data_IF_398714240765
#
_entry.id   IF_398714240765
#
_cell.length_a   1.000
_cell.length_b   1.000
_cell.length_c   1.000
_cell.angle_alpha   90.00
_cell.angle_beta   90.00
_cell.angle_gamma   90.00
#
_symmetry.space_group_name_H-M   'P 1'
#
loop_
_entity.id
_entity.type
_entity.pdbx_description
1 polymer ?
#
# COMPACT_ATOMS: atom_id res chain seq x y z
N UNK A 1 -35.44 3.25 2.32
CA UNK A 1 -33.98 2.69 2.99
C UNK A 1 -33.15 3.37 2.48
N UNK A 2 -32.31 4.53 3.51
CA UNK A 2 -31.28 4.88 3.02
C UNK A 2 -30.02 4.13 2.89
N UNK A 3 -29.25 3.71 1.67
CA UNK A 3 -28.19 3.25 1.95
C UNK A 3 -27.29 3.81 2.50
N UNK A 4 -26.74 2.91 3.51
CA UNK A 4 -25.70 3.37 4.62
C UNK A 4 -24.33 4.01 3.94
N UNK A 5 -24.20 4.88 3.59
CA UNK A 5 -22.49 5.82 2.79
C UNK A 5 -21.78 4.98 3.64
N UNK A 6 -21.39 4.04 2.45
CA UNK A 6 -19.79 3.24 2.12
C UNK A 6 -18.88 4.51 2.70
N UNK A 7 -17.99 3.94 4.51
CA UNK A 7 -17.05 4.70 4.52
C UNK A 7 -15.51 4.48 4.06
N UNK A 8 -15.24 5.84 3.81
CA UNK A 8 -14.13 5.65 2.69
C UNK A 8 -13.20 4.81 3.09
N UNK A 9 -12.06 4.23 2.16
CA UNK A 9 -10.82 3.40 2.32
C UNK A 9 -9.96 3.99 3.75
N UNK A 10 -9.60 5.66 2.99
CA UNK A 10 -8.66 6.19 4.35
C UNK A 10 -9.15 6.68 5.30
N UNK A 11 -10.48 6.71 5.79
CA UNK A 11 -10.94 7.09 7.04
C UNK A 11 -10.89 5.53 7.95
N UNK A 12 -11.49 4.34 7.20
CA UNK A 12 -11.35 2.94 8.00
C UNK A 12 -9.92 3.05 8.29
N UNK A 13 -9.09 3.38 7.37
CA UNK A 13 -7.49 2.97 7.62
C UNK A 13 -6.63 3.69 8.51
N UNK A 14 -7.58 4.89 8.76
CA UNK A 14 -6.93 6.08 9.83
C UNK A 14 -7.31 5.55 11.21
N UNK A 15 -8.91 4.99 11.00
CA UNK A 15 -9.13 4.10 12.46
C UNK A 15 -8.33 2.98 12.72
N UNK A 16 -8.34 1.69 11.69
CA UNK A 16 -7.70 0.97 12.41
C UNK A 16 -6.25 1.44 12.77
N UNK A 17 -5.08 2.20 11.70
CA UNK A 17 -3.95 2.59 12.65
C UNK A 17 -4.05 3.61 13.94
N UNK A 18 -5.25 3.95 14.44
CA UNK A 18 -5.34 4.56 15.79
C UNK A 18 -5.17 3.29 16.60
N UNK A 19 -6.31 1.92 16.35
CA UNK A 19 -6.23 1.03 17.49
C UNK A 19 -5.50 0.38 17.58
N UNK A 20 -4.97 -0.12 16.18
CA UNK A 20 -3.70 -1.25 16.25
C UNK A 20 -2.33 -0.52 15.81
N UNK A 21 -2.28 0.91 15.79
CA UNK A 21 -0.66 1.00 15.56
C UNK A 21 -0.54 0.63 13.67
N UNK A 22 0.49 2.02 13.07
CA UNK A 22 0.86 2.17 11.58
C UNK A 22 1.41 0.80 11.22
N UNK A 23 1.19 0.04 11.31
CA UNK A 23 1.24 -1.14 10.90
C UNK A 23 0.75 -2.04 9.44
N UNK A 24 1.53 -2.39 8.52
CA UNK A 24 1.22 -3.38 7.71
C UNK A 24 1.97 -4.45 7.34
N UNK A 25 1.58 -5.97 7.88
CA UNK A 25 2.12 -6.95 7.88
C UNK A 25 1.87 -7.55 6.40
N UNK A 26 2.95 -7.41 5.99
CA UNK A 26 3.58 -8.03 4.43
C UNK A 26 3.20 -9.61 4.90
N UNK A 27 2.50 -10.34 3.63
CA UNK A 27 2.40 -11.58 3.39
C UNK A 27 3.22 -12.07 2.18
N UNK A 28 4.18 -12.58 2.30
CA UNK A 28 5.35 -12.28 1.52
C UNK A 28 6.21 -13.96 1.58
N UNK A 29 5.53 -15.24 1.22
CA UNK A 29 6.00 -16.22 1.30
C UNK A 29 7.16 -16.66 0.98
N UNK A 30 8.20 -16.16 0.83
CA UNK A 30 9.45 -16.39 0.24
C UNK A 30 9.92 -18.04 0.50
N UNK A 31 10.63 -18.68 -0.34
CA UNK A 31 11.07 -20.15 -0.40
C UNK A 31 11.70 -20.10 0.59
N UNK A 32 12.44 -18.99 1.53
CA UNK A 32 13.48 -18.98 2.53
C UNK A 32 12.54 -19.42 3.88
N UNK A 33 11.58 -18.75 3.77
CA UNK A 33 10.30 -18.60 4.96
C UNK A 33 9.82 -19.39 4.92
N UNK A 34 9.08 -20.37 4.21
CA UNK A 34 8.05 -21.44 3.79
C UNK A 34 9.42 -22.77 4.17
N UNK A 35 10.74 -22.71 3.78
CA UNK A 35 11.13 -23.99 4.71
C UNK A 35 11.99 -23.63 6.25
N UNK A 36 11.72 -22.16 6.38
CA UNK A 36 11.95 -21.70 7.96
C UNK A 36 10.55 -22.42 8.61
N UNK A 37 9.86 -22.40 8.54
CA UNK A 37 8.44 -22.79 8.96
C UNK A 37 8.57 -24.15 8.64
N UNK A 38 9.11 -24.76 8.16
CA UNK A 38 9.12 -26.84 7.95
C UNK A 38 7.79 -26.83 6.80
N UNK A 39 7.42 -26.06 5.88
CA UNK A 39 6.80 -25.79 5.08
C UNK A 39 7.15 -26.41 3.76
N UNK A 40 6.43 -27.00 2.80
CA UNK A 40 7.13 -27.07 1.36
C UNK A 40 6.77 -25.68 0.43
N UNK A 41 8.06 -25.64 -0.57
CA UNK A 41 7.89 -24.11 -1.78
C UNK A 41 6.80 -24.86 -2.72
N UNK A 42 5.35 -24.98 -2.38
CA UNK A 42 4.33 -25.45 -3.32
C UNK A 42 3.09 -24.48 -2.85
N UNK A 43 2.47 -24.52 -3.32
CA UNK A 43 0.53 -24.47 -3.19
C UNK A 43 0.30 -24.83 -1.85
N UNK A 44 0.58 -25.90 -1.48
CA UNK A 44 0.17 -26.21 -0.23
C UNK A 44 0.64 -25.49 1.00
N UNK A 45 1.95 -25.21 0.76
CA UNK A 45 3.23 -24.70 1.70
C UNK A 45 2.08 -23.13 1.80
N UNK A 46 2.27 -22.53 0.36
CA UNK A 46 1.75 -21.21 0.37
C UNK A 46 0.65 -20.75 0.82
N UNK A 47 -0.41 -21.80 0.80
CA UNK A 47 -1.67 -21.54 1.88
C UNK A 47 -1.37 -21.71 2.96
N UNK A 48 -1.49 -22.45 3.73
CA UNK A 48 -0.42 -23.01 4.97
C UNK A 48 0.06 -21.54 5.87
N UNK A 49 1.18 -21.65 4.88
CA UNK A 49 2.19 -20.42 5.82
C UNK A 49 0.96 -18.93 5.73
N UNK A 50 0.07 -18.53 4.55
CA UNK A 50 -0.57 -17.48 4.02
C UNK A 50 -1.62 -17.26 5.62
N UNK A 51 -2.16 -18.22 5.78
CA UNK A 51 -3.47 -18.39 6.55
C UNK A 51 -3.15 -18.33 7.69
N UNK A 52 -1.81 -19.04 8.22
CA UNK A 52 -1.52 -18.98 9.50
C UNK A 52 -0.86 -17.87 10.53
N UNK A 53 -0.39 -17.01 9.10
CA UNK A 53 -0.39 -15.17 9.23
C UNK A 53 -1.70 -14.66 9.56
N UNK A 54 -2.52 -14.98 9.02
CA UNK A 54 -4.03 -14.09 8.92
C UNK A 54 -4.60 -14.53 10.45
N UNK A 55 -4.89 -16.14 10.58
CA UNK A 55 -5.09 -16.66 11.75
C UNK A 55 -4.39 -16.02 13.02
N UNK A 56 -3.40 -15.66 13.13
CA UNK A 56 -2.44 -15.27 14.51
C UNK A 56 -2.27 -13.69 14.31
N UNK A 57 -2.67 -13.14 13.42
CA UNK A 57 -2.30 -11.27 13.49
C UNK A 57 -3.78 -10.50 13.03
N UNK A 58 -4.53 -11.77 12.79
CA UNK A 58 -6.07 -10.67 12.07
C UNK A 58 -6.60 -10.23 13.03
N UNK A 59 -7.28 -9.27 13.57
CA UNK A 59 -7.98 -7.96 14.33
C UNK A 59 -6.79 -7.53 15.12
N UNK A 60 -5.41 -7.53 15.04
CA UNK A 60 -4.44 -7.41 15.67
C UNK A 60 -3.27 -6.06 15.46
N UNK A 61 -3.46 -6.29 13.61
CA UNK A 61 -2.15 -5.18 12.90
C UNK A 61 -3.72 -4.10 12.05
N UNK A 62 -3.21 -2.98 12.12
CA UNK A 62 -3.58 -2.22 10.94
C UNK A 62 -4.02 -2.96 9.26
N UNK A 63 -3.11 -3.31 8.98
CA UNK A 63 -3.34 -4.08 7.47
C UNK A 63 -3.02 -5.03 7.43
N UNK A 64 -3.13 -5.99 6.41
CA UNK A 64 -1.94 -7.12 5.49
C UNK A 64 -1.69 -6.81 4.56
N UNK A 65 -0.71 -6.60 3.62
CA UNK A 65 0.03 -6.90 2.31
C UNK A 65 0.07 -7.93 1.48
N UNK A 66 -1.17 -8.99 0.87
CA UNK A 66 -0.15 -10.03 0.08
C UNK A 66 0.00 -9.48 -0.84
N UNK A 67 2.03 -9.71 -1.32
CA UNK A 67 2.58 -9.34 -2.31
C UNK A 67 2.07 -10.76 -3.67
N UNK A 68 1.33 -10.31 -4.03
CA UNK A 68 0.83 -11.02 -5.34
C UNK A 68 1.62 -11.84 -6.36
N UNK A 69 2.81 -11.32 -6.54
CA UNK A 69 3.52 -12.18 -7.08
C UNK A 69 3.82 -13.49 -6.84
N UNK A 70 4.34 -13.82 -5.17
CA UNK A 70 4.37 -14.65 -4.65
C UNK A 70 3.60 -15.86 -4.85
N UNK A 71 2.22 -15.54 -5.16
CA UNK A 71 0.68 -16.02 -5.60
C UNK A 71 1.14 -16.73 -6.80
N UNK A 72 0.82 -15.54 -7.67
CA UNK A 72 0.67 -15.70 -8.89
C UNK A 72 1.96 -16.84 -9.42
N UNK A 73 3.03 -16.91 -8.99
CA UNK A 73 4.18 -17.15 -9.89
C UNK A 73 3.54 -19.36 -9.74
N UNK A 74 2.40 -19.75 -8.99
CA UNK A 74 1.89 -20.90 -8.56
C UNK A 74 0.91 -21.09 -9.38
N UNK A 75 0.33 -19.73 -10.09
CA UNK A 75 -0.77 -20.60 -11.21
C UNK A 75 -2.03 -20.27 -10.83
N UNK A 76 -2.31 -20.54 -11.63
CA UNK A 76 -4.25 -20.49 -11.01
C UNK A 76 -4.51 -20.86 -9.53
N UNK A 77 -3.89 -21.98 -9.32
CA UNK A 77 -3.98 -22.73 -7.89
C UNK A 77 -3.50 -21.59 -7.03
N UNK A 78 -2.41 -20.93 -7.63
CA UNK A 78 -1.82 -20.11 -6.10
C UNK A 78 -2.74 -18.70 -6.07
N UNK A 79 -3.58 -17.83 -7.34
CA UNK A 79 -4.33 -16.92 -7.17
C UNK A 79 -5.46 -17.37 -6.54
N UNK A 80 -6.20 -18.86 -6.51
CA UNK A 80 -7.18 -19.01 -5.82
C UNK A 80 -6.86 -19.21 -3.82
N UNK A 81 -5.43 -19.18 -3.68
CA UNK A 81 -4.90 -19.03 -2.29
C UNK A 81 -5.05 -17.82 -2.26
N UNK A 82 -4.44 -17.00 -2.76
CA UNK A 82 -4.08 -14.94 -2.58
C UNK A 82 -6.41 -14.69 -2.60
N UNK A 83 -7.46 -15.44 -2.97
CA UNK A 83 -8.41 -15.01 -3.17
C UNK A 83 -8.67 -15.75 -1.38
N UNK A 84 -8.61 -17.28 -0.96
CA UNK A 84 -9.07 -17.18 0.44
C UNK A 84 -8.36 -16.68 1.78
N UNK A 85 -6.93 -15.95 0.69
CA UNK A 85 -6.36 -15.20 2.11
C UNK A 85 -7.06 -13.84 1.93
N UNK A 86 -7.58 -13.51 1.11
CA UNK A 86 -8.51 -11.90 1.22
C UNK A 86 -10.14 -12.12 2.15
N UNK A 87 -10.12 -13.23 1.49
CA UNK A 87 -11.34 -13.31 2.41
C UNK A 87 -11.35 -13.92 4.15
N UNK A 88 -10.47 -14.77 4.07
CA UNK A 88 -10.20 -14.88 5.99
C UNK A 88 -9.61 -13.53 6.47
N UNK A 89 -8.87 -12.74 5.59
CA UNK A 89 -8.39 -11.11 6.51
C UNK A 89 -10.06 -10.48 6.60
N UNK A 90 -10.63 -10.55 5.72
CA UNK A 90 -11.83 -9.53 6.03
C UNK A 90 -13.10 -10.43 6.87
N UNK A 91 -12.39 -11.66 7.09
CA UNK A 91 -13.18 -12.47 8.16
C UNK A 91 -12.81 -12.53 9.77
N UNK A 92 -11.27 -12.38 9.57
CA UNK A 92 -10.38 -12.00 10.99
C UNK A 92 -10.67 -10.63 11.88
N UNK A 93 -10.80 -10.86 12.75
CA UNK A 93 -11.26 -9.75 13.76
C UNK A 93 -12.77 -9.56 14.55
N UNK A 94 -12.88 -7.92 15.03
CA UNK A 94 -14.20 -7.63 15.07
C UNK A 94 -14.63 -7.14 13.79
N UNK A 95 -15.53 -7.01 13.53
CA UNK A 95 -16.31 -5.92 12.63
C UNK A 95 -16.35 -5.92 11.20
N UNK A 96 -15.06 -5.13 10.69
CA UNK A 96 -14.88 -5.17 9.16
C UNK A 96 -13.75 -6.20 8.59
N UNK A 97 -13.35 -6.89 10.04
CA UNK A 97 -12.05 -7.84 9.49
C UNK A 97 -10.78 -6.84 9.59
N UNK A 98 -9.84 -7.32 8.72
CA UNK A 98 -8.27 -6.23 8.83
C UNK A 98 -8.02 -5.99 7.34
N UNK A 99 -7.45 -5.08 7.21
CA UNK A 99 -7.60 -4.44 5.68
C UNK A 99 -6.63 -5.09 5.41
N UNK A 100 -7.08 -5.44 3.75
CA UNK A 100 -5.64 -5.75 3.07
C UNK A 100 -6.01 -4.79 1.73
N UNK A 101 -4.55 -4.75 1.43
CA UNK A 101 -3.81 -4.04 0.58
C UNK A 101 -3.23 -4.87 -0.47
N UNK A 102 -3.62 -5.16 -1.43
CA UNK A 102 -3.25 -6.66 -2.56
C UNK A 102 -2.09 -5.38 -3.34
N UNK A 103 -1.48 -6.10 -2.98
CA UNK A 103 -0.13 -5.75 -3.72
C UNK A 103 0.87 -6.50 -5.23
N UNK A 104 0.02 -5.78 -6.03
CA UNK A 104 -0.09 -6.54 -7.43
C UNK A 104 0.23 -5.86 -8.63
N UNK A 105 0.49 -3.67 -8.12
CA UNK A 105 1.20 -3.06 -8.73
C UNK A 105 0.49 -2.61 -10.44
N UNK A 106 -0.66 -3.17 -10.19
CA UNK A 106 -1.52 -2.95 -11.72
C UNK A 106 -0.84 -1.55 -12.26
N UNK A 107 -1.43 -1.64 -13.95
CA UNK A 107 -1.26 -0.41 -14.28
C UNK A 107 -1.59 -0.81 -16.15
N UNK A 108 -2.46 0.49 -16.87
CA UNK A 108 -2.38 -0.25 -17.68
C UNK A 108 -3.42 1.38 -18.48
N UNK A 109 -3.83 1.41 -19.40
CA UNK A 109 -4.78 2.09 -19.79
C UNK A 109 -6.01 1.63 -20.45
N UNK A 110 -7.33 2.69 -20.59
CA UNK A 110 -8.73 2.22 -20.67
C UNK A 110 -9.07 1.22 -20.36
N UNK A 111 -9.86 -0.22 -21.31
CA UNK A 111 -10.57 -0.94 -20.78
C UNK A 111 -9.90 -2.12 -19.78
N UNK A 112 -8.26 -2.28 -20.47
CA UNK A 112 -7.58 -3.03 -19.82
C UNK A 112 -7.48 -2.30 -18.21
N UNK A 113 -7.50 -1.48 -17.70
CA UNK A 113 -6.78 -0.68 -16.55
C UNK A 113 -8.76 -1.34 -16.10
N UNK A 114 -9.58 -0.89 -16.96
CA UNK A 114 -11.04 -1.17 -16.18
C UNK A 114 -10.91 -2.67 -15.47
N UNK A 115 -10.81 -3.99 -16.69
CA UNK A 115 -10.60 -4.83 -16.33
C UNK A 115 -9.98 -5.37 -15.11
N UNK A 116 -8.28 -4.67 -14.44
CA UNK A 116 -7.55 -4.86 -13.64
C UNK A 116 -8.75 -3.98 -12.52
N UNK A 117 -8.88 -3.36 -12.51
CA UNK A 117 -9.92 -2.23 -11.29
C UNK A 117 -10.74 -3.50 -10.83
N UNK A 118 -11.51 -3.91 -11.66
CA UNK A 118 -12.80 -4.89 -11.95
C UNK A 118 -12.36 -5.86 -10.86
N UNK A 119 -11.11 -6.65 -11.04
CA UNK A 119 -10.88 -7.54 -10.82
C UNK A 119 -9.84 -7.82 -9.06
N UNK A 120 -9.76 -6.15 -8.80
CA UNK A 120 -9.25 -6.01 -7.66
C UNK A 120 -10.32 -5.04 -6.68
N UNK A 121 -11.20 -4.43 -7.40
CA UNK A 121 -11.51 -3.66 -6.60
C UNK A 121 -13.11 -3.32 -6.53
N UNK A 122 -13.63 -3.98 -6.96
CA UNK A 122 -15.20 -4.58 -7.78
C UNK A 122 -15.90 -5.30 -6.67
N UNK A 123 -16.96 -4.82 -6.46
CA UNK A 123 -17.87 -5.49 -4.89
C UNK A 123 -17.95 -6.88 -5.09
N UNK A 124 -18.06 -8.00 -4.78
CA UNK A 124 -18.35 -9.30 -5.14
C UNK A 124 -17.12 -10.49 -6.18
N UNK A 125 -16.35 -9.38 -5.95
CA UNK A 125 -14.89 -9.82 -7.14
C UNK A 125 -13.82 -10.58 -5.75
N UNK A 126 -13.35 -11.70 -6.09
CA UNK A 126 -12.95 -12.92 -4.80
C UNK A 126 -11.55 -12.07 -4.94
N UNK A 127 -10.30 -11.44 -5.84
CA UNK A 127 -9.43 -10.75 -5.62
C UNK A 127 -9.72 -8.96 -4.99
N UNK A 128 -10.93 -8.87 -5.12
CA UNK A 128 -10.77 -7.15 -4.14
C UNK A 128 -10.34 -7.24 -2.88
N UNK A 129 -9.21 -6.50 -2.80
CA UNK A 129 -8.73 -5.76 -1.06
C UNK A 129 -9.37 -5.10 -0.59
N UNK A 130 -9.10 -4.11 0.26
CA UNK A 130 -9.73 -2.73 0.37
C UNK A 130 -8.74 -1.82 -0.23
N UNK A 131 -7.61 -2.19 -0.64
CA UNK A 131 -7.10 -1.18 -1.37
C UNK A 131 -6.01 -2.02 -2.09
N UNK A 132 -5.47 -1.44 -3.67
CA UNK A 132 -5.10 -1.97 -4.72
C UNK A 132 -3.40 -1.03 -4.65
N UNK A 133 -2.45 -1.74 -4.77
CA UNK A 133 -1.15 -1.10 -5.35
C UNK A 133 -1.01 -0.94 -7.33
N UNK A 134 -0.93 0.54 -7.24
CA UNK A 134 -0.79 1.12 -8.52
C UNK A 134 0.41 1.29 -9.31
N UNK A 135 0.74 1.18 -10.66
CA UNK A 135 1.95 1.74 -11.35
C UNK A 135 1.67 2.60 -12.30
N UNK A 136 1.96 4.31 -11.89
CA UNK A 136 1.47 5.46 -13.00
C UNK A 136 2.25 5.60 -14.15
N UNK A 137 3.11 4.72 -14.50
CA UNK A 137 4.25 4.66 -15.49
C UNK A 137 3.15 5.09 -16.88
N UNK A 138 2.37 4.61 -17.07
CA UNK A 138 1.64 4.80 -18.95
C UNK A 138 0.77 6.92 -17.90
N UNK A 139 1.13 7.13 -17.05
CA UNK A 139 1.19 8.47 -16.43
C UNK A 139 -0.32 8.04 -15.83
N UNK A 140 -0.26 9.27 -14.55
CA UNK A 140 -1.26 9.20 -13.81
C UNK A 140 -2.79 8.97 -14.25
N UNK A 141 -3.22 9.77 -15.48
CA UNK A 141 -4.92 9.63 -15.89
C UNK A 141 -5.37 8.49 -16.23
N UNK A 142 -4.34 7.31 -16.68
CA UNK A 142 -4.51 6.19 -16.99
C UNK A 142 -5.20 5.38 -16.09
N UNK A 143 -4.92 5.74 -14.88
CA UNK A 143 -5.71 4.99 -13.57
C UNK A 143 -6.72 5.70 -13.26
N UNK A 144 -7.24 6.33 -13.97
CA UNK A 144 -9.21 6.92 -13.53
C UNK A 144 -9.62 5.89 -13.53
N UNK A 145 -9.92 4.93 -14.43
CA UNK A 145 -10.64 3.59 -14.12
C UNK A 145 -10.45 2.79 -12.63
N UNK A 146 -9.47 2.95 -11.97
CA UNK A 146 -9.18 2.89 -10.75
C UNK A 146 -9.79 3.70 -9.87
N UNK A 147 -9.13 4.45 -9.87
CA UNK A 147 -9.96 5.61 -8.95
C UNK A 147 -11.23 5.55 -9.16
N UNK A 148 -12.20 6.01 -10.05
CA UNK A 148 -13.40 6.12 -9.97
C UNK A 148 -14.28 5.09 -9.63
N UNK A 149 -13.39 3.67 -9.57
CA UNK A 149 -13.95 2.22 -9.08
C UNK A 149 -13.87 2.24 -7.54
N UNK A 150 -12.66 2.59 -6.87
CA UNK A 150 -12.51 2.57 -5.81
C UNK A 150 -13.24 3.38 -5.08
N UNK A 151 -13.22 4.73 -5.37
CA UNK A 151 -13.94 5.52 -4.86
C UNK A 151 -15.39 5.77 -4.55
N UNK A 152 -16.15 4.76 -5.34
CA UNK A 152 -17.75 3.55 -5.63
C UNK A 152 -17.86 2.72 -4.84
N UNK A 153 -16.57 2.02 -4.39
CA UNK A 153 -16.44 0.98 -3.46
C UNK A 153 -16.18 1.27 -2.33
N UNK A 154 -16.02 2.76 -1.84
CA UNK A 154 -15.23 2.87 -0.83
C UNK A 154 -13.78 2.15 -0.66
N UNK A 155 -12.93 1.90 -1.41
CA UNK A 155 -12.08 1.04 -1.45
C UNK A 155 -10.77 2.78 -1.86
N UNK A 156 -9.29 1.55 -1.45
CA UNK A 156 -8.22 2.78 -2.05
C UNK A 156 -7.50 2.41 -2.73
N UNK A 157 -6.56 3.46 -3.23
CA UNK A 157 -4.90 2.80 -4.28
C UNK A 157 -3.81 3.58 -3.46
N UNK A 158 -2.86 2.82 -3.34
CA UNK A 158 -1.31 3.10 -3.39
C UNK A 158 -0.69 3.07 -4.64
N UNK A 159 -0.32 4.50 -5.29
CA UNK A 159 0.08 4.36 -6.63
C UNK A 159 1.99 4.34 -5.76
N UNK A 160 2.63 4.03 -6.80
CA UNK A 160 4.06 4.13 -7.13
C UNK A 160 4.17 5.74 -7.38
N UNK A 161 5.24 5.79 -6.18
CA UNK A 161 6.16 7.33 -6.26
C UNK A 161 7.40 7.26 -6.03
N UNK A 162 7.54 7.37 -4.69
CA UNK A 162 9.45 6.61 -4.85
C UNK A 162 9.73 5.75 -4.22
N UNK A 163 10.22 4.68 -4.47
CA UNK A 163 10.89 3.34 -3.96
C UNK A 163 12.46 3.14 -3.88
N UNK A 164 12.79 2.55 -3.24
CA UNK A 164 13.89 2.09 -2.45
C UNK A 164 14.90 1.62 -3.32
N UNK A 165 14.61 1.30 -4.64
CA UNK A 165 14.94 0.70 -5.62
C UNK A 165 16.08 0.93 -6.17
N UNK A 166 17.50 1.20 -6.71
CA UNK A 166 18.15 2.30 -7.39
C UNK A 166 17.49 2.99 -8.85
N UNK A 167 16.63 1.64 -9.13
CA UNK A 167 16.49 1.82 -11.23
C UNK A 167 15.54 3.23 -11.12
N UNK A 168 14.72 3.05 -9.73
CA UNK A 168 13.62 4.17 -9.52
C UNK A 168 13.96 5.69 -10.05
N UNK A 169 15.50 5.81 -9.25
CA UNK A 169 15.80 7.48 -9.99
C UNK A 169 15.80 7.13 -11.33
N UNK A 170 15.45 6.90 -12.40
CA UNK A 170 16.12 7.01 -13.47
C UNK A 170 14.64 7.52 -13.86
N UNK A 171 13.10 6.94 -13.39
CA UNK A 171 11.52 7.34 -13.30
C UNK A 171 11.14 8.26 -12.66
N UNK A 172 11.54 8.40 -11.40
CA UNK A 172 10.82 9.22 -10.20
C UNK A 172 11.58 10.55 -10.33
N UNK A 173 12.85 10.17 -10.79
CA UNK A 173 13.29 11.80 -10.43
C UNK A 173 13.79 12.64 -11.95
N UNK A 174 13.05 11.74 -12.83
CA UNK A 174 13.25 12.30 -13.78
C UNK A 174 11.89 14.06 -13.94
N UNK A 175 12.36 14.73 -14.88
CA UNK A 175 11.74 16.03 -14.99
C UNK A 175 10.39 16.00 -16.56
N UNK A 176 8.95 16.13 -16.10
CA UNK A 176 8.38 16.70 -16.83
C UNK A 176 8.16 17.67 -17.38
N UNK A 177 7.42 18.00 -19.02
CA UNK A 177 7.35 19.20 -18.96
C UNK A 177 5.83 19.74 -18.96
N UNK A 178 5.20 19.24 -17.75
CA UNK A 178 3.90 19.52 -17.28
C UNK A 178 4.17 20.00 -15.95
N UNK A 179 3.88 21.35 -15.59
CA UNK A 179 3.80 21.62 -14.38
C UNK A 179 2.15 20.89 -13.69
N UNK A 180 2.42 20.76 -12.27
CA UNK A 180 1.32 20.39 -11.70
C UNK A 180 0.25 21.45 -11.55
N UNK A 181 -1.24 21.51 -12.68
CA UNK A 181 -1.80 21.93 -12.32
C UNK A 181 -2.71 21.80 -11.10
N UNK A 182 -4.01 23.20 -11.09
CA UNK A 182 -4.13 22.97 -10.09
C UNK A 182 -6.29 22.43 -9.98
N UNK A 183 -6.40 21.96 -11.24
CA UNK A 183 -7.45 21.06 -11.82
C UNK A 183 -6.95 19.65 -12.25
N UNK A 184 -5.95 18.85 -12.14
CA UNK A 184 -5.40 17.80 -12.64
C UNK A 184 -5.21 17.61 -14.29
N UNK A 185 -5.27 18.70 -14.90
CA UNK A 185 -5.19 18.65 -16.32
C UNK A 185 -4.11 18.56 -16.62
N UNK A 186 -3.69 18.22 -18.21
CA UNK A 186 -2.15 18.56 -18.49
C UNK A 186 -1.76 20.14 -18.32
N UNK A 187 -1.57 20.61 -17.65
CA UNK A 187 -1.18 21.96 -17.30
C UNK A 187 -0.72 22.57 -18.00
N UNK A 188 -0.71 23.30 -18.80
CA UNK A 188 0.14 24.62 -20.23
C UNK A 188 1.54 24.22 -19.80
N UNK A 189 2.29 24.48 -20.73
CA UNK A 189 3.84 24.83 -20.90
C UNK A 189 3.98 25.92 -20.32
N UNK A 190 4.17 26.18 -19.02
CA UNK A 190 4.43 27.47 -18.42
C UNK A 190 6.03 27.94 -18.59
N UNK A 191 6.75 27.26 -19.92
CA UNK A 191 7.27 27.49 -20.59
C UNK A 191 8.95 27.48 -19.39
N UNK A 192 8.47 27.19 -18.54
CA UNK A 192 10.14 26.91 -17.35
C UNK A 192 10.84 25.47 -18.23
N UNK A 193 11.96 25.56 -18.56
CA UNK A 193 12.75 24.61 -18.88
C UNK A 193 12.96 23.66 -18.07
N UNK A 194 11.93 23.24 -16.56
CA UNK A 194 12.16 22.64 -15.43
C UNK A 194 11.28 21.99 -15.49
N UNK A 195 10.12 21.20 -15.55
CA UNK A 195 8.63 20.95 -14.94
C UNK A 195 8.80 19.74 -14.19
N UNK A 196 8.33 19.59 -13.58
CA UNK A 196 7.96 18.59 -12.07
C UNK A 196 8.68 17.26 -12.39
N UNK A 197 9.28 16.92 -11.48
CA UNK A 197 9.51 15.38 -11.30
C UNK A 197 8.20 14.51 -11.30
N UNK A 198 8.82 13.54 -11.97
CA UNK A 198 7.50 12.55 -12.42
C UNK A 198 6.84 11.94 -10.70
N UNK A 199 7.95 11.94 -9.88
CA UNK A 199 7.24 11.83 -8.57
C UNK A 199 6.63 12.78 -7.59
N UNK A 200 7.04 13.96 -7.92
CA UNK A 200 5.95 15.22 -7.52
C UNK A 200 4.65 15.33 -7.93
N UNK A 201 4.75 15.41 -9.54
CA UNK A 201 3.39 15.24 -10.16
C UNK A 201 2.73 14.17 -10.00
N UNK A 202 3.09 12.93 -9.31
CA UNK A 202 2.19 11.96 -8.97
C UNK A 202 1.88 12.21 -7.62
N UNK A 203 2.21 13.11 -6.53
CA UNK A 203 2.08 13.36 -5.23
C UNK A 203 0.97 14.50 -5.93
N UNK A 204 0.90 15.59 -6.72
CA UNK A 204 0.09 16.63 -6.56
C UNK A 204 -1.08 15.90 -7.53
N UNK A 205 -1.56 15.05 -8.09
CA UNK A 205 -2.61 14.37 -8.43
C UNK A 205 -3.22 13.42 -7.59
N UNK A 206 -2.46 12.78 -7.03
CA UNK A 206 -3.36 12.42 -5.46
C UNK A 206 -3.97 13.35 -4.68
N UNK A 207 -2.85 14.45 -4.10
CA UNK A 207 -3.39 15.36 -3.68
C UNK A 207 -5.09 16.19 -3.94
N UNK A 208 -5.33 16.42 -5.25
CA UNK A 208 -6.46 16.76 -6.02
C UNK A 208 -7.02 15.81 -5.46
N UNK A 209 -7.14 14.74 -5.96
CA UNK A 209 -8.13 13.42 -5.52
C UNK A 209 -8.46 13.67 -3.72
N UNK A 210 -7.90 14.12 -3.19
CA UNK A 210 -8.28 13.23 -1.11
C UNK A 210 -8.01 15.01 -1.39
N UNK A 211 -8.48 15.99 -1.64
CA UNK A 211 -8.62 17.01 -1.38
C UNK A 211 -10.74 17.04 -0.78
N UNK A 212 -10.51 17.88 0.66
CA UNK A 212 -11.39 17.80 1.48
C UNK A 212 -11.91 16.35 1.99
N UNK A 213 -10.99 15.82 2.06
CA UNK A 213 -11.14 14.31 2.71
C UNK A 213 -10.79 14.31 4.10
N UNK A 214 -11.28 13.81 5.07
CA UNK A 214 -11.16 13.79 6.79
C UNK A 214 -11.27 12.19 6.56
N UNK A 215 -10.25 11.94 7.88
CA UNK A 215 -8.99 12.07 8.14
C UNK A 215 -7.81 11.85 6.70
N UNK A 216 -8.53 11.54 6.18
CA UNK A 216 -6.91 11.19 5.18
C UNK A 216 -7.98 10.21 3.89
N UNK A 217 -7.88 11.13 2.52
CA UNK A 217 -8.26 10.74 1.68
C UNK A 217 -7.55 8.88 1.03
N UNK A 218 -8.63 8.78 -0.11
CA UNK A 218 -8.41 7.06 -0.28
C UNK A 218 -7.10 6.91 -1.35
N UNK A 219 -6.63 7.80 -1.86
CA UNK A 219 -5.44 7.53 -2.89
C UNK A 219 -4.58 7.71 -1.86
N UNK A 220 -3.77 6.39 -1.45
CA UNK A 220 -2.31 7.03 -1.47
C UNK A 220 -1.31 6.65 -2.05
N UNK A 221 -0.34 7.03 -1.79
CA UNK A 221 1.02 6.61 -2.40
C UNK A 221 2.02 5.62 -1.65
N UNK A 222 2.87 5.04 -2.27
CA UNK A 222 4.01 3.93 -2.04
C UNK A 222 5.39 4.77 -2.30
N UNK A 223 5.62 5.14 -0.75
CA UNK A 223 7.03 5.89 -0.24
C UNK A 223 7.78 5.22 0.45
N UNK A 224 9.26 4.68 -0.22
CA UNK A 224 10.37 3.96 0.78
C UNK A 224 10.63 4.54 2.08
N UNK A 225 10.98 3.91 2.81
CA UNK A 225 11.43 4.49 3.98
C UNK A 225 12.84 4.89 4.33
N UNK A 226 13.62 4.16 2.98
CA UNK A 226 15.23 4.18 2.95
C UNK A 226 15.46 5.00 1.66
N UNK A 227 14.97 6.25 1.44
CA UNK A 227 15.24 6.81 0.53
C UNK A 227 16.04 7.89 0.50
N UNK A 228 15.80 8.21 1.58
CA UNK A 228 16.79 9.73 2.24
C UNK A 228 16.66 10.69 2.06
N UNK A 229 17.21 11.80 1.48
CA UNK A 229 16.61 13.08 0.93
C UNK A 229 15.76 13.00 -0.44
N UNK A 230 15.69 11.79 -0.86
CA UNK A 230 14.78 12.01 -2.58
C UNK A 230 13.50 12.77 -2.62
N UNK A 231 12.49 12.86 -1.33
CA UNK A 231 11.57 13.49 -1.11
C UNK A 231 11.96 15.09 -1.45
N UNK A 232 12.84 15.33 -0.52
CA UNK A 232 13.74 17.11 -0.74
C UNK A 232 13.73 17.38 -2.47
N UNK A 233 14.42 16.11 -2.99
CA UNK A 233 15.48 16.49 -4.26
C UNK A 233 14.20 16.69 -5.50
N UNK A 234 13.37 15.65 -5.41
CA UNK A 234 12.34 15.81 -6.45
C UNK A 234 10.98 16.87 -6.19
N UNK A 235 11.39 17.66 -4.83
CA UNK A 235 10.15 17.93 -4.51
C UNK A 235 8.83 18.08 -4.04
N UNK A 236 8.87 16.88 -3.67
CA UNK A 236 7.08 15.86 -3.77
C UNK A 236 6.55 16.42 -2.57
N UNK A 237 5.43 17.00 -2.47
CA UNK A 237 5.35 17.12 -1.25
C UNK A 237 3.74 16.51 -0.38
N UNK A 238 4.45 15.30 0.53
CA UNK A 238 3.46 14.38 0.87
C UNK A 238 2.59 14.89 1.83
N UNK A 239 2.64 15.96 2.63
CA UNK A 239 1.77 16.63 3.42
C UNK A 239 0.12 17.32 2.71
N UNK A 240 0.36 17.86 1.67
CA UNK A 240 -0.26 17.96 0.33
C UNK A 240 -1.10 16.68 -0.04
N UNK A 241 -0.67 15.83 -0.15
CA UNK A 241 -1.38 14.43 -0.49
C UNK A 241 -2.70 14.38 -0.13
N UNK A 242 -2.33 14.71 1.85
CA UNK A 242 -3.49 14.20 2.41
C UNK A 242 -4.19 12.61 1.98
N UNK A 243 -3.16 11.67 1.80
CA UNK A 243 -3.69 10.32 1.85
C UNK A 243 -2.73 9.27 2.59
N UNK A 244 -2.96 8.23 2.79
CA UNK A 244 -2.03 7.24 3.60
C UNK A 244 -0.52 6.99 2.80
N UNK A 245 0.54 6.96 3.04
CA UNK A 245 2.00 6.79 2.80
C UNK A 245 2.07 5.51 3.14
N UNK A 246 2.15 4.40 1.84
CA UNK A 246 3.02 2.64 2.74
C UNK A 246 4.19 3.27 1.97
N UNK A 247 4.97 2.54 3.57
CA UNK A 247 6.60 2.96 3.82
C UNK A 247 7.02 1.78 3.82
N UNK A 248 7.23 1.06 2.69
CA UNK A 248 8.38 -0.49 2.81
C UNK A 248 10.06 -0.07 3.38
N UNK A 249 10.05 -0.49 4.01
CA UNK A 249 11.66 -0.53 4.59
C UNK A 249 11.87 -0.11 6.13
N UNK A 250 10.76 -0.31 6.91
CA UNK A 250 10.64 0.37 7.94
C UNK A 250 11.45 -1.03 9.10
N UNK A 251 11.76 -0.80 9.83
CA UNK A 251 12.51 -1.37 10.80
C UNK A 251 13.73 -2.65 10.02
N UNK A 252 13.38 -3.81 9.62
CA UNK A 252 14.52 -4.70 9.51
C UNK A 252 15.18 -4.16 8.00
N UNK A 253 15.24 -3.24 7.54
CA UNK A 253 15.61 -2.50 6.34
C UNK A 253 16.60 -1.51 6.66
N UNK A 254 16.59 -1.40 8.15
CA UNK A 254 17.64 -0.09 8.43
C UNK A 254 16.67 1.20 8.80
N UNK A 255 15.44 1.38 8.30
CA UNK A 255 14.74 2.69 8.61
C UNK A 255 14.00 3.04 10.32
N UNK A 256 15.15 3.67 10.93
CA UNK A 256 14.34 4.20 12.06
C UNK A 256 13.77 5.18 12.30
N UNK A 257 14.05 6.38 13.41
CA UNK A 257 13.24 7.62 13.71
C UNK A 257 13.83 8.19 12.85
N UNK A 258 15.27 8.52 13.03
CA UNK A 258 15.96 9.52 12.37
C UNK A 258 15.39 9.00 10.33
N UNK A 259 15.54 8.32 10.03
CA UNK A 259 15.28 8.23 8.34
C UNK A 259 13.80 8.76 8.54
N UNK A 260 12.64 8.07 8.71
CA UNK A 260 11.19 8.31 9.26
C UNK A 260 11.22 9.44 9.13
N UNK A 261 11.40 10.54 10.12
CA UNK A 261 11.37 12.17 9.97
C UNK A 261 12.30 12.64 9.21
N UNK A 262 13.59 12.66 8.62
CA UNK A 262 13.80 13.31 7.35
C UNK A 262 13.33 12.84 6.11
N UNK A 263 12.83 11.52 6.00
CA UNK A 263 11.72 11.36 4.46
C UNK A 263 10.40 11.70 4.54
N UNK A 264 9.63 11.81 5.51
CA UNK A 264 8.09 11.83 6.07
C UNK A 264 8.02 13.40 6.49
N UNK A 265 8.63 13.86 7.38
CA UNK A 265 8.58 15.15 7.85
C UNK A 265 7.22 15.43 8.70
N UNK A 266 6.54 16.64 8.15
CA UNK A 266 4.87 16.38 9.31
C UNK A 266 4.05 15.57 8.75
N UNK A 267 4.02 14.42 7.18
CA UNK A 267 3.30 13.70 6.91
C UNK A 267 3.70 12.51 7.69
N UNK A 268 4.27 12.36 8.67
CA UNK A 268 4.47 11.39 9.42
C UNK A 268 3.47 10.84 10.29
N UNK A 269 2.25 10.98 10.71
CA UNK A 269 0.92 10.90 10.80
C UNK A 269 0.59 10.00 10.05
N UNK A 270 0.38 10.28 8.54
CA UNK A 270 -0.05 9.34 7.38
C UNK A 270 0.10 8.18 7.07
N UNK A 271 2.06 8.06 7.73
CA UNK A 271 2.46 6.83 7.23
C UNK A 271 1.91 5.53 8.08
N UNK A 272 1.67 4.38 6.88
CA UNK A 272 1.48 3.47 7.25
C UNK A 272 2.82 2.41 7.04
N UNK A 273 3.51 1.76 8.05
CA UNK A 273 5.30 0.80 8.20
C UNK A 273 4.84 -0.16 7.59
N UNK A 274 5.27 -0.64 6.34
CA UNK A 274 5.28 -2.16 5.99
C UNK A 274 6.51 -3.11 6.23
N UNK A 275 6.11 -4.17 7.26
CA UNK A 275 7.02 -4.69 7.90
C UNK A 275 6.77 -6.25 7.02
N UNK A 276 7.74 -6.64 6.59
CA UNK A 276 7.53 -8.20 6.05
C UNK A 276 8.46 -9.39 6.92
N UNK A 277 9.53 -9.75 6.37
CA UNK A 277 10.50 -10.70 6.91
C UNK A 277 10.98 -10.54 8.82
N UNK A 278 10.74 -9.16 9.49
CA UNK A 278 10.76 -9.07 10.42
C UNK A 278 9.98 -9.99 11.27
N UNK A 279 8.46 -9.62 10.81
CA UNK A 279 7.35 -10.32 11.38
C UNK A 279 7.73 -11.39 11.55
N UNK A 280 7.66 -12.06 10.20
CA UNK A 280 7.53 -13.27 9.60
C UNK A 280 8.27 -14.51 10.17
N UNK A 281 9.38 -14.08 10.44
CA UNK A 281 11.05 -14.68 10.38
C UNK A 281 10.74 -15.28 11.92
N UNK A 282 9.74 -14.69 12.66
CA UNK A 282 9.31 -14.93 14.56
C UNK A 282 8.37 -16.66 13.87
N UNK A 283 7.48 -16.92 12.88
CA UNK A 283 7.03 -17.81 12.99
C UNK A 283 7.71 -19.18 12.95
N UNK A 284 6.80 -20.34 13.06
CA UNK A 284 5.39 -20.39 12.90
C UNK A 284 4.59 -20.27 13.95
N UNK A 285 5.46 -20.11 15.05
CA UNK A 285 4.65 -19.72 16.59
C UNK A 285 3.72 -18.63 16.36
N UNK A 286 2.07 -18.90 16.77
CA UNK A 286 1.41 -17.86 16.53
C UNK A 286 1.48 -16.60 17.88
N UNK A 287 2.02 -17.43 18.80
CA UNK A 287 2.33 -16.13 19.99
C UNK A 287 3.31 -15.25 19.37
N UNK A 288 4.45 -16.40 18.93
CA UNK A 288 5.94 -15.34 18.80
C UNK A 288 5.63 -14.34 17.89
N UNK A 289 4.63 -15.20 16.59
CA UNK A 289 3.94 -13.94 15.53
C UNK A 289 3.50 -13.02 16.31
N UNK A 290 2.34 -12.64 17.24
CA UNK A 290 1.74 -11.82 17.57
C UNK A 290 3.09 -10.85 18.10
N UNK A 291 3.79 -11.49 19.06
CA UNK A 291 4.41 -10.43 20.12
C UNK A 291 5.60 -9.83 19.13
N UNK A 292 5.83 -10.28 18.09
CA UNK A 292 6.69 -9.73 16.65
C UNK A 292 6.10 -8.59 15.88
N UNK A 293 4.69 -8.85 15.84
CA UNK A 293 4.12 -7.69 14.92
C UNK A 293 3.51 -6.67 15.81
N UNK A 294 3.44 -6.92 17.56
CA UNK A 294 3.11 -5.82 18.63
C UNK A 294 4.36 -5.47 18.76
N UNK A 295 5.69 -5.58 18.79
CA UNK A 295 6.95 -5.05 18.93
C UNK A 295 6.96 -4.47 17.62
N UNK A 296 7.09 -4.77 16.59
CA UNK A 296 6.84 -3.40 15.41
C UNK A 296 6.00 -2.59 14.60
N UNK A 297 4.55 -2.28 15.33
CA UNK A 297 3.62 -1.97 15.61
C UNK A 297 4.22 -0.25 16.44
N UNK A 298 4.84 -1.22 17.97
CA UNK A 298 5.36 -0.22 18.67
C UNK A 298 6.54 0.82 18.55
N UNK A 299 7.17 0.49 17.81
CA UNK A 299 8.64 0.86 16.78
C UNK A 299 8.08 1.59 15.99
N UNK A 300 7.26 1.30 15.29
CA UNK A 300 7.07 1.72 14.17
C UNK A 300 5.55 3.45 14.89
N UNK A 301 5.35 3.14 15.94
CA UNK A 301 4.22 4.17 16.45
C UNK A 301 5.03 5.14 17.13
N UNK A 302 6.52 4.83 17.39
CA UNK A 302 7.31 5.92 18.61
C UNK A 302 7.71 6.17 17.62
N UNK A 303 8.46 5.83 16.49
CA UNK A 303 9.39 6.64 15.03
C UNK A 303 8.38 7.61 14.26
N UNK A 304 7.19 7.29 14.42
CA UNK A 304 6.19 7.98 13.64
C UNK A 304 5.19 9.39 14.52
N UNK A 305 5.46 9.13 15.46
CA UNK A 305 4.47 10.17 16.78
C UNK A 305 5.81 12.25 16.76
#
# INVERSE_FOLDING_TARGET
MTASAVVPFGARLAAAMDDHGPLCVGIDPHASLLRAWGLPDDVTGLREFSLRVVDALGGRVAAFKPQAAFFERHGSRGVAVLEEVIAAARAAGPGAGTLTIVDAKRGDIGSTMSAYAEAFLADGSPLAGDALTVSPYLGFGSLDPAVELAAATGRGLFVLCLTSNKEGFEVQHARTSVSPGADGGAGGTDGSPQGATVAALTAARAAVLNAGAEPLGSVGLVVGATIGDAVAATGTDLVAVNGPLLAPGVGAQGAGEHELATTFGAARRAVLASSSRAVLAAGPDPDALVAAAAAAAGEARAALR
#
